data_IF_341625619221
#
_entry.id   IF_341625619221
#
_cell.length_a   1.000
_cell.length_b   1.000
_cell.length_c   1.000
_cell.angle_alpha   90.00
_cell.angle_beta   90.00
_cell.angle_gamma   90.00
#
_symmetry.space_group_name_H-M   'P 1'
#
loop_
_entity.id
_entity.type
_entity.pdbx_description
1 polymer ?
#
# COMPACT_ATOMS: atom_id res chain seq x y z
N UNK A 1 20.44 20.18 -0.09
CA UNK A 1 20.11 21.21 -1.19
C UNK A 1 20.60 21.12 -2.38
N UNK A 2 20.93 21.20 -3.54
CA UNK A 2 21.69 21.37 -4.87
C UNK A 2 22.83 22.17 -4.70
N UNK A 3 22.64 23.40 -3.42
CA UNK A 3 23.76 23.85 -3.59
C UNK A 3 24.58 23.17 -2.90
N UNK A 4 24.54 22.48 -1.66
CA UNK A 4 25.41 21.57 -0.71
C UNK A 4 26.25 20.16 -2.24
N UNK A 5 25.48 19.82 -3.03
CA UNK A 5 26.05 19.50 -4.08
C UNK A 5 27.26 19.38 -4.97
N UNK A 6 26.69 20.82 -5.14
CA UNK A 6 27.93 21.56 -5.87
C UNK A 6 29.08 22.11 -5.24
N UNK A 7 29.02 22.36 -3.90
CA UNK A 7 30.36 22.60 -2.88
C UNK A 7 30.93 21.08 -2.62
N UNK A 8 30.30 20.53 -2.45
CA UNK A 8 30.95 19.12 -2.94
C UNK A 8 31.84 18.49 -4.51
N UNK A 9 31.00 18.82 -5.28
CA UNK A 9 31.80 18.89 -6.24
C UNK A 9 33.12 19.51 -6.44
N UNK A 10 32.72 21.09 -6.70
CA UNK A 10 34.31 21.95 -6.15
C UNK A 10 34.93 21.37 -5.51
N UNK A 11 34.76 21.29 -4.33
CA UNK A 11 36.04 20.52 -3.32
C UNK A 11 37.02 19.28 -3.56
N UNK A 12 35.84 18.21 -4.44
CA UNK A 12 36.39 17.14 -4.74
C UNK A 12 37.32 16.90 -5.73
N UNK A 13 36.80 17.89 -7.03
CA UNK A 13 37.69 18.23 -7.92
C UNK A 13 38.83 18.88 -7.69
N UNK A 14 38.92 20.44 -6.76
CA UNK A 14 40.15 20.83 -6.16
C UNK A 14 41.64 19.52 -5.64
N UNK A 15 40.72 19.01 -4.57
CA UNK A 15 41.29 17.50 -4.57
C UNK A 15 42.10 16.96 -5.44
N UNK A 16 41.34 16.69 -6.21
CA UNK A 16 42.49 15.95 -7.58
C UNK A 16 43.12 16.55 -8.45
N UNK A 17 42.58 18.10 -8.76
CA UNK A 17 43.63 18.97 -9.22
C UNK A 17 44.85 19.52 -8.59
N UNK A 18 44.77 19.01 -7.38
CA UNK A 18 45.89 18.99 -5.79
C UNK A 18 46.77 17.70 -6.37
N UNK A 19 46.37 16.53 -6.12
CA UNK A 19 46.79 15.55 -6.55
C UNK A 19 47.54 15.51 -8.22
N UNK A 20 47.39 15.75 -9.16
CA UNK A 20 47.60 16.15 -10.20
C UNK A 20 48.90 16.80 -10.11
N UNK A 21 48.70 17.90 -9.64
CA UNK A 21 50.05 18.72 -9.52
C UNK A 21 51.34 18.30 -8.71
N UNK A 22 50.51 16.80 -7.69
CA UNK A 22 51.75 16.71 -6.95
C UNK A 22 52.62 15.56 -7.50
N UNK A 23 51.94 14.79 -8.18
CA UNK A 23 52.44 13.82 -8.84
C UNK A 23 52.83 13.42 -9.89
N UNK A 24 52.37 14.48 -11.01
CA UNK A 24 52.51 14.71 -12.39
C UNK A 24 53.66 14.90 -12.56
N UNK A 25 54.65 14.82 -13.80
CA UNK A 25 55.60 15.67 -14.31
C UNK A 25 54.99 16.87 -14.68
N UNK A 26 54.05 16.73 -15.67
CA UNK A 26 53.99 17.75 -16.57
C UNK A 26 52.65 18.47 -15.68
N UNK A 27 52.01 17.97 -14.19
CA UNK A 27 51.01 18.63 -13.38
C UNK A 27 50.73 19.79 -13.95
N UNK A 28 51.30 21.11 -13.53
CA UNK A 28 50.95 22.31 -13.82
C UNK A 28 50.76 22.69 -14.58
N UNK A 29 50.98 21.94 -16.69
CA UNK A 29 50.50 22.28 -17.48
C UNK A 29 49.09 21.83 -17.62
N UNK A 30 48.80 20.76 -17.38
CA UNK A 30 47.60 20.06 -17.10
C UNK A 30 46.34 20.45 -16.39
N UNK A 31 46.67 21.21 -14.99
CA UNK A 31 45.41 21.80 -14.33
C UNK A 31 45.71 22.96 -15.11
N UNK A 32 46.56 23.74 -15.64
CA UNK A 32 46.19 25.10 -16.28
C UNK A 32 45.00 25.01 -17.21
N UNK A 33 44.86 23.74 -18.14
CA UNK A 33 43.99 23.65 -19.46
C UNK A 33 42.83 23.14 -19.10
N UNK A 34 42.33 22.24 -17.78
CA UNK A 34 41.68 21.26 -17.66
C UNK A 34 41.10 21.93 -15.97
N UNK A 35 41.42 22.14 -15.45
CA UNK A 35 41.21 22.26 -13.84
C UNK A 35 39.65 23.33 -14.29
N UNK A 36 39.55 24.24 -14.63
CA UNK A 36 38.23 24.88 -15.18
C UNK A 36 37.33 24.09 -15.60
N UNK A 37 37.64 23.48 -16.95
CA UNK A 37 36.06 22.74 -17.43
C UNK A 37 35.86 21.20 -16.40
N UNK A 38 36.57 20.88 -16.22
CA UNK A 38 36.42 19.81 -15.18
C UNK A 38 35.78 20.30 -13.89
N UNK A 39 36.08 21.50 -13.09
CA UNK A 39 35.41 21.53 -11.73
C UNK A 39 34.47 22.31 -12.31
N UNK A 40 33.71 22.71 -13.02
CA UNK A 40 32.44 23.10 -13.95
C UNK A 40 31.38 22.13 -13.96
N UNK A 41 31.44 21.33 -14.88
CA UNK A 41 31.15 20.35 -15.63
C UNK A 41 30.97 19.51 -14.43
N UNK A 42 32.01 18.58 -13.92
CA UNK A 42 31.86 17.85 -12.80
C UNK A 42 30.59 18.14 -11.57
N UNK A 43 31.60 19.75 -11.11
CA UNK A 43 29.90 20.47 -9.71
C UNK A 43 28.64 19.82 -10.41
N UNK A 44 28.66 20.97 -11.27
CA UNK A 44 27.09 20.86 -11.85
C UNK A 44 26.04 19.39 -12.18
N UNK A 45 27.40 18.44 -12.90
CA UNK A 45 26.64 16.94 -12.75
C UNK A 45 26.71 16.35 -11.70
N UNK A 46 27.17 16.81 -10.56
CA UNK A 46 27.14 16.10 -9.11
C UNK A 46 26.14 16.75 -8.36
N UNK A 47 25.93 18.07 -8.75
CA UNK A 47 24.71 18.97 -8.15
C UNK A 47 23.57 18.73 -8.47
N UNK A 48 23.22 18.09 -9.91
CA UNK A 48 22.48 18.04 -10.28
C UNK A 48 21.83 16.18 -9.92
N UNK A 49 22.69 15.53 -10.48
CA UNK A 49 22.68 14.14 -9.76
C UNK A 49 21.95 13.82 -8.03
N UNK A 50 22.99 14.72 -7.28
CA UNK A 50 22.17 14.55 -5.88
C UNK A 50 20.75 15.86 -5.92
N UNK A 51 20.30 16.54 -6.69
CA UNK A 51 19.01 16.82 -6.80
C UNK A 51 17.65 15.85 -7.23
N UNK A 52 18.16 15.11 -8.04
CA UNK A 52 17.26 14.40 -8.60
C UNK A 52 17.33 13.20 -7.72
N UNK A 53 18.53 12.78 -6.68
CA UNK A 53 18.32 11.76 -6.02
C UNK A 53 17.68 12.37 -4.16
N UNK A 54 17.57 13.34 -4.10
CA UNK A 54 16.93 13.98 -3.11
C UNK A 54 15.68 14.09 -3.23
N UNK A 55 15.04 14.61 -4.71
CA UNK A 55 14.04 14.68 -4.84
C UNK A 55 13.35 13.54 -5.23
N UNK A 56 13.49 12.55 -5.57
CA UNK A 56 13.60 10.67 -5.46
C UNK A 56 12.96 10.40 -3.88
N UNK A 57 13.96 10.98 -3.05
CA UNK A 57 13.41 9.98 -1.70
C UNK A 57 12.76 10.71 -1.61
N UNK A 58 12.49 12.34 -1.40
CA UNK A 58 11.82 13.09 -1.00
C UNK A 58 10.32 12.76 -0.83
N UNK A 59 9.59 12.06 -3.00
CA UNK A 59 8.49 11.81 -3.06
C UNK A 59 8.13 10.41 -2.03
N UNK A 60 9.37 9.89 -1.98
CA UNK A 60 8.85 8.29 -1.57
C UNK A 60 8.69 8.46 0.01
N UNK A 61 9.50 9.61 0.46
CA UNK A 61 9.10 10.08 2.02
C UNK A 61 7.39 10.67 2.26
N UNK A 62 7.03 11.51 1.44
CA UNK A 62 5.89 11.87 0.88
C UNK A 62 4.35 10.97 0.94
N UNK A 63 5.38 10.21 0.19
CA UNK A 63 4.17 8.93 -0.33
C UNK A 63 3.29 8.01 0.58
N UNK A 64 4.72 7.23 1.44
CA UNK A 64 4.72 6.81 2.69
C UNK A 64 3.87 7.66 4.00
N UNK A 65 4.23 8.73 4.11
CA UNK A 65 3.75 9.59 4.97
C UNK A 65 1.98 9.54 4.88
N UNK A 66 1.60 10.20 3.80
CA UNK A 66 0.23 10.19 3.57
C UNK A 66 -0.50 8.75 3.31
N UNK A 67 0.21 7.67 3.42
CA UNK A 67 -0.15 6.40 3.09
C UNK A 67 -0.44 6.00 4.31
N UNK A 68 0.36 5.71 5.60
CA UNK A 68 0.26 5.99 6.88
C UNK A 68 -0.76 6.82 7.26
N UNK A 69 -1.35 8.44 7.04
CA UNK A 69 -2.01 9.19 7.40
C UNK A 69 -3.71 8.68 7.04
N UNK A 70 -3.41 8.24 5.85
CA UNK A 70 -4.66 7.23 5.46
C UNK A 70 -5.22 5.99 6.51
N UNK A 71 -4.40 5.21 6.78
CA UNK A 71 -4.29 4.30 7.56
C UNK A 71 -5.06 4.50 8.94
N UNK A 72 -4.30 5.14 9.51
CA UNK A 72 -4.64 5.62 10.83
C UNK A 72 -6.51 5.77 10.56
N UNK A 73 -6.68 7.40 9.59
CA UNK A 73 -7.62 7.78 9.74
C UNK A 73 -8.95 6.79 9.80
N UNK A 74 -8.87 5.56 8.44
CA UNK A 74 -9.93 4.91 8.41
C UNK A 74 -9.74 3.97 9.47
N UNK A 75 -8.66 3.32 10.07
CA UNK A 75 -8.59 2.74 11.40
C UNK A 75 -9.34 3.24 12.65
N UNK A 76 -9.20 5.13 12.85
CA UNK A 76 -10.17 5.73 13.34
C UNK A 76 -11.85 5.81 12.99
N UNK A 77 -11.99 5.85 12.01
CA UNK A 77 -13.27 6.02 11.64
C UNK A 77 -13.78 4.74 11.65
N UNK A 78 -13.62 3.70 11.63
CA UNK A 78 -13.33 2.09 11.24
C UNK A 78 -14.33 1.42 13.02
N UNK A 79 -13.06 2.03 14.16
CA UNK A 79 -13.59 1.35 14.90
C UNK A 79 -14.77 1.43 15.90
N UNK A 80 -15.27 2.60 15.70
CA UNK A 80 -16.97 2.41 17.10
C UNK A 80 -17.37 1.34 16.21
N UNK A 81 -17.73 1.05 15.09
CA UNK A 81 -18.23 0.43 14.73
C UNK A 81 -17.89 -1.50 14.23
N UNK A 82 -16.67 -1.35 14.82
CA UNK A 82 -16.23 -2.96 15.18
C UNK A 82 -16.40 -3.39 16.80
N UNK A 83 -16.39 -2.95 17.56
CA UNK A 83 -17.02 -2.68 18.77
C UNK A 83 -17.86 -3.05 19.15
N UNK A 84 -18.88 -2.62 17.92
CA UNK A 84 -20.47 -3.42 18.19
C UNK A 84 -20.60 -4.89 17.57
N UNK A 85 -19.12 -5.66 17.06
CA UNK A 85 -19.57 -6.78 16.64
C UNK A 85 -19.35 -6.36 15.45
N UNK A 86 -18.80 -8.00 14.78
CA UNK A 86 -19.42 -8.29 13.32
C UNK A 86 -21.05 -8.25 12.77
N UNK A 87 -21.77 -7.70 12.90
CA UNK A 87 -22.82 -7.71 11.93
C UNK A 87 -22.81 -7.00 10.81
N UNK A 88 -24.42 -6.91 10.35
CA UNK A 88 -24.68 -6.14 8.68
C UNK A 88 -24.70 -4.38 9.09
N UNK A 89 -24.94 -4.02 10.39
CA UNK A 89 -24.74 -2.39 10.24
C UNK A 89 -23.40 -2.22 10.44
N UNK A 90 -22.81 -2.24 11.27
CA UNK A 90 -21.27 -2.12 11.72
C UNK A 90 -20.45 -2.39 10.50
N UNK A 91 -20.75 -3.60 9.37
CA UNK A 91 -20.29 -4.29 8.52
C UNK A 91 -20.41 -3.10 7.08
N UNK A 92 -21.64 -2.59 7.15
CA UNK A 92 -22.02 -1.52 5.91
C UNK A 92 -21.67 0.06 6.09
N UNK A 93 -21.26 0.11 7.78
CA UNK A 93 -20.70 1.28 7.81
C UNK A 93 -19.34 1.66 7.29
N UNK A 94 -18.22 0.34 7.69
CA UNK A 94 -17.05 0.13 7.47
C UNK A 94 -16.98 -0.28 6.02
N UNK A 95 -17.31 -0.99 5.51
CA UNK A 95 -17.09 -1.17 4.16
C UNK A 95 -17.47 0.20 3.12
N UNK A 96 -18.28 1.28 3.31
CA UNK A 96 -18.08 2.20 3.52
C UNK A 96 -16.95 3.21 3.15
N UNK A 97 -16.60 3.51 4.44
CA UNK A 97 -15.23 3.78 5.10
C UNK A 97 -14.19 3.25 3.86
N UNK A 98 -13.59 1.72 3.99
CA UNK A 98 -12.68 1.72 3.20
C UNK A 98 -12.90 1.84 1.81
N UNK A 99 -14.17 2.12 1.40
CA UNK A 99 -14.47 2.67 -0.31
C UNK A 99 -13.98 3.93 -0.30
N UNK A 100 -14.42 4.54 0.60
CA UNK A 100 -13.86 6.47 0.50
C UNK A 100 -12.32 6.61 0.53
N UNK A 101 -11.65 5.40 1.66
CA UNK A 101 -10.35 6.11 1.54
C UNK A 101 -9.40 4.83 1.49
N UNK A 102 -9.64 4.17 0.05
CA UNK A 102 -9.22 3.70 -0.94
C UNK A 102 -9.23 3.72 -2.20
N UNK A 103 -8.56 3.20 -2.90
CA UNK A 103 -9.08 3.11 -4.37
C UNK A 103 -9.71 2.11 -5.16
N UNK A 104 -9.74 0.49 -3.96
CA UNK A 104 -10.60 -0.31 -4.41
C UNK A 104 -11.60 0.13 -5.35
N UNK A 105 -12.34 -0.72 -6.42
CA UNK A 105 -13.57 -0.95 -7.00
C UNK A 105 -14.16 -1.55 -6.40
N UNK A 106 -14.32 -2.65 -5.39
CA UNK A 106 -15.61 -2.93 -4.67
C UNK A 106 -14.98 -3.59 -2.96
N UNK A 107 -15.75 -3.20 -2.66
CA UNK A 107 -15.45 -3.81 -0.96
C UNK A 107 -16.46 -4.64 -0.17
N UNK A 108 -16.33 -5.61 0.22
CA UNK A 108 -17.52 -7.01 1.09
C UNK A 108 -16.98 -7.46 2.45
N UNK A 109 -17.53 -7.18 2.71
CA UNK A 109 -17.93 -8.26 4.85
C UNK A 109 -18.53 -9.14 4.05
N UNK A 110 -18.01 -9.81 5.51
CA UNK A 110 -18.67 -11.40 5.08
C UNK A 110 -18.71 -11.78 6.63
N UNK A 111 -19.70 -13.08 7.01
CA UNK A 111 -19.58 -13.82 7.87
C UNK A 111 -19.01 -15.13 7.48
N UNK A 112 -19.05 -16.17 8.16
CA UNK A 112 -19.14 -17.52 7.73
C UNK A 112 -19.95 -17.94 6.51
N UNK A 113 -20.77 -17.51 6.21
CA UNK A 113 -21.58 -18.15 5.43
C UNK A 113 -22.21 -17.00 4.35
N UNK A 114 -22.38 -15.88 4.70
CA UNK A 114 -23.38 -14.38 3.77
C UNK A 114 -22.05 -13.32 4.20
N UNK A 115 -22.67 -12.73 2.75
CA UNK A 115 -22.33 -11.61 2.89
C UNK A 115 -22.83 -10.50 3.42
N UNK A 116 -22.30 -9.77 4.15
CA UNK A 116 -22.80 -9.00 5.32
C UNK A 116 -22.75 -7.44 4.89
N UNK A 117 -22.04 -7.09 4.57
CA UNK A 117 -22.25 -6.02 3.25
C UNK A 117 -21.17 -5.84 2.14
N UNK A 118 -21.85 -4.96 0.86
CA UNK A 118 -21.19 -4.94 -0.17
C UNK A 118 -21.31 -3.67 -0.77
N UNK A 119 -20.01 -3.14 -1.05
CA UNK A 119 -19.96 -1.60 -2.15
C UNK A 119 -19.51 -1.58 -3.00
N UNK A 120 -19.76 -1.02 -4.08
CA UNK A 120 -18.86 -0.63 -5.96
C UNK A 120 -19.24 -1.87 -6.68
N UNK A 121 -18.07 -1.85 -7.92
CA UNK A 121 -18.48 -3.10 -8.63
C UNK A 121 -19.15 -4.36 -8.34
N UNK A 122 -19.88 -4.91 -9.11
CA UNK A 122 -20.97 -6.16 -9.03
C UNK A 122 -22.24 -6.46 -7.69
N UNK A 123 -22.72 -4.70 -7.77
CA UNK A 123 -23.23 -4.89 -6.17
C UNK A 123 -24.65 -5.14 -6.57
N UNK A 124 -25.10 -5.50 -8.29
CA UNK A 124 -25.84 -6.34 -8.71
C UNK A 124 -26.27 -7.50 -8.33
N UNK A 125 -25.16 -8.25 -7.90
CA UNK A 125 -25.16 -9.31 -7.62
C UNK A 125 -24.28 -10.01 -6.03
N UNK A 126 -23.81 -9.28 -5.72
CA UNK A 126 -23.31 -9.19 -4.35
C UNK A 126 -23.97 -8.96 -2.96
N UNK A 127 -25.24 -9.29 -3.55
CA UNK A 127 -26.28 -8.56 -2.58
C UNK A 127 -25.86 -9.02 -1.22
N UNK A 128 -26.20 -8.02 0.03
CA UNK A 128 -25.97 -8.37 1.77
C UNK A 128 -26.63 -8.71 1.49
N UNK A 129 -26.98 -10.51 2.60
CA UNK A 129 -27.96 -11.34 2.89
C UNK A 129 -27.79 -12.62 2.31
N UNK A 130 -27.10 -12.73 1.00
CA UNK A 130 -26.84 -13.95 -0.13
C UNK A 130 -26.12 -14.75 0.28
N UNK A 131 -26.14 -15.95 0.31
CA UNK A 131 -24.65 -16.54 1.00
C UNK A 131 -23.24 -16.61 -0.01
N UNK A 132 -22.26 -16.94 0.60
CA UNK A 132 -21.17 -16.81 0.28
C UNK A 132 -20.77 -17.71 -1.61
N UNK A 133 -20.88 -16.77 -2.65
CA UNK A 133 -20.78 -17.26 -3.76
C UNK A 133 -19.64 -17.32 -4.45
N UNK A 134 -18.47 -17.24 -3.34
CA UNK A 134 -17.08 -17.13 -4.20
C UNK A 134 -16.31 -17.98 -3.65
N UNK A 135 -15.86 -19.03 -4.46
CA UNK A 135 -14.59 -20.12 -3.80
C UNK A 135 -13.33 -19.69 -2.95
N UNK A 136 -13.17 -18.52 -3.45
CA UNK A 136 -11.58 -17.90 -2.68
C UNK A 136 -12.00 -17.53 -1.76
N UNK A 137 -13.53 -16.99 -1.08
CA UNK A 137 -14.08 -16.82 0.28
C UNK A 137 -14.17 -18.14 1.21
N UNK A 138 -14.55 -19.33 0.12
CA UNK A 138 -14.89 -20.42 1.12
C UNK A 138 -13.09 -21.03 1.33
N UNK A 139 -12.76 -20.81 0.87
CA UNK A 139 -11.34 -21.24 1.12
C UNK A 139 -10.52 -20.38 2.31
N UNK A 140 -10.39 -19.25 2.69
CA UNK A 140 -10.33 -18.26 3.31
C UNK A 140 -10.69 -18.59 4.58
N UNK A 141 -12.38 -18.87 4.60
CA UNK A 141 -12.82 -19.43 5.88
C UNK A 141 -12.56 -20.13 6.56
N UNK A 142 -12.23 -21.98 5.53
CA UNK A 142 -11.61 -23.12 5.80
C UNK A 142 -10.45 -22.89 6.37
N UNK A 143 -9.16 -22.54 5.78
CA UNK A 143 -7.47 -22.06 5.29
C UNK A 143 -7.10 -21.45 6.33
N UNK A 144 -7.82 -20.30 7.14
CA UNK A 144 -7.61 -19.19 7.71
C UNK A 144 -6.48 -17.83 7.12
N UNK A 145 -6.30 -18.42 5.86
CA UNK A 145 -4.89 -17.75 5.46
C UNK A 145 -5.71 -16.80 4.59
N UNK A 146 -4.82 -15.73 4.06
CA UNK A 146 -5.55 -14.64 3.40
C UNK A 146 -5.04 -15.17 1.55
N UNK A 147 -6.12 -15.44 0.79
CA UNK A 147 -5.62 -15.11 -0.47
C UNK A 147 -5.76 -14.43 -1.21
N UNK A 148 -5.02 -14.26 -2.57
CA UNK A 148 -5.05 -12.88 -4.24
C UNK A 148 -5.42 -13.98 -4.69
N UNK A 149 -6.65 -13.29 -5.60
CA UNK A 149 -6.77 -13.84 -7.07
C UNK A 149 -6.07 -12.74 -7.55
N UNK A 150 -6.10 -12.97 -9.24
CA UNK A 150 -5.51 -11.81 -10.06
C UNK A 150 -6.38 -12.09 -11.48
N UNK A 151 -6.94 -12.74 -11.20
CA UNK A 151 -7.88 -12.97 -12.30
C UNK A 151 -9.87 -13.83 -11.79
N UNK A 152 -10.96 -13.17 -12.51
CA UNK A 152 -12.24 -13.72 -12.48
C UNK A 152 -12.47 -14.79 -11.85
N UNK A 153 -11.24 -15.90 -12.64
CA UNK A 153 -11.47 -17.54 -12.60
C UNK A 153 -11.04 -17.84 -11.32
N UNK A 154 -10.10 -17.39 -10.49
CA UNK A 154 -9.47 -17.47 -9.39
C UNK A 154 -10.57 -16.96 -8.40
N UNK A 155 -11.08 -15.75 -8.14
CA UNK A 155 -12.31 -15.48 -7.36
C UNK A 155 -13.28 -16.31 -7.77
N UNK A 156 -13.73 -16.99 -8.42
CA UNK A 156 -14.38 -17.75 -8.74
C UNK A 156 -15.99 -17.55 -8.10
N UNK A 157 -16.51 -16.40 -9.00
CA UNK A 157 -18.28 -15.99 -8.75
C UNK A 157 -18.99 -16.87 -9.57
N UNK A 158 -20.28 -16.87 -8.82
CA UNK A 158 -20.71 -17.82 -9.58
C UNK A 158 -21.38 -16.68 -11.08
N UNK A 159 -21.56 -15.55 -10.92
CA UNK A 159 -21.75 -14.75 -12.11
C UNK A 159 -21.05 -14.61 -13.20
N UNK A 160 -21.21 -15.15 -14.69
CA UNK A 160 -20.12 -15.08 -15.42
C UNK A 160 -20.08 -13.90 -15.80
N UNK A 161 -20.61 -12.57 -15.51
CA UNK A 161 -20.28 -11.39 -16.00
C UNK A 161 -20.08 -10.04 -15.08
N UNK A 162 -19.73 -10.85 -14.05
CA UNK A 162 -19.39 -10.58 -12.65
C UNK A 162 -17.86 -9.38 -12.96
N UNK A 163 -17.49 -8.11 -13.04
CA UNK A 163 -16.69 -7.26 -13.38
C UNK A 163 -15.65 -7.39 -12.69
N UNK A 164 -15.49 -8.15 -11.80
CA UNK A 164 -14.64 -8.52 -10.35
C UNK A 164 -13.19 -9.06 -11.34
N UNK A 165 -11.96 -8.88 -11.38
CA UNK A 165 -10.83 -9.21 -11.89
C UNK A 165 -9.81 -10.02 -11.17
N UNK A 166 -9.68 -8.82 -9.96
CA UNK A 166 -8.27 -9.04 -9.21
C UNK A 166 -9.22 -9.07 -7.48
N UNK A 167 -8.82 -9.53 -6.35
CA UNK A 167 -9.27 -9.32 -5.24
C UNK A 167 -8.01 -9.85 -4.48
N UNK A 168 -8.56 -9.76 -3.02
CA UNK A 168 -7.56 -9.76 -2.16
C UNK A 168 -8.82 -10.17 -0.75
N UNK A 169 -8.43 -11.25 -0.36
CA UNK A 169 -9.21 -11.84 0.93
C UNK A 169 -8.65 -12.31 2.16
N UNK A 170 -9.17 -11.81 2.95
CA UNK A 170 -8.74 -11.74 4.14
C UNK A 170 -9.38 -12.27 5.30
N UNK A 171 -9.14 -12.98 5.96
CA UNK A 171 -9.73 -13.51 7.07
C UNK A 171 -9.67 -12.43 8.44
N UNK A 172 -11.25 -12.21 8.82
CA UNK A 172 -11.58 -11.83 10.14
C UNK A 172 -11.46 -12.80 11.28
N UNK A 173 -10.62 -12.38 12.36
CA UNK A 173 -10.36 -13.73 13.51
C UNK A 173 -10.52 -12.96 15.01
N UNK A 174 -11.49 -14.04 15.79
CA UNK A 174 -10.89 -13.80 17.28
C UNK A 174 -10.29 -15.22 17.54
N UNK A 175 -8.97 -14.94 18.13
CA UNK A 175 -8.28 -16.14 18.40
C UNK A 175 -7.93 -16.79 17.55
N UNK A 176 -8.03 -17.56 17.62
CA UNK A 176 -7.88 -18.72 16.29
C UNK A 176 -9.05 -19.00 15.27
N UNK A 177 -9.96 -18.79 15.53
CA UNK A 177 -11.82 -18.83 14.62
C UNK A 177 -11.66 -17.85 14.04
N UNK A 178 -11.73 -17.97 12.92
CA UNK A 178 -12.30 -17.22 11.47
C UNK A 178 -13.80 -16.91 11.45
N UNK A 179 -14.08 -15.57 11.89
CA UNK A 179 -15.52 -15.34 11.97
C UNK A 179 -16.01 -14.64 10.58
N UNK A 180 -15.66 -14.33 9.85
CA UNK A 180 -15.61 -14.05 8.71
C UNK A 180 -14.45 -13.08 7.48
N UNK A 181 -14.87 -12.55 6.53
CA UNK A 181 -13.84 -11.93 5.47
C UNK A 181 -13.69 -10.46 5.06
N UNK A 182 -12.45 -9.82 5.37
CA UNK A 182 -12.64 -8.62 4.27
C UNK A 182 -12.23 -9.17 2.75
N UNK A 183 -13.01 -8.62 2.07
CA UNK A 183 -11.84 -8.69 0.44
C UNK A 183 -12.41 -7.25 0.41
N UNK A 184 -11.21 -7.23 -0.67
CA UNK A 184 -10.80 -5.79 -1.60
C UNK A 184 -10.79 -6.16 -2.97
N UNK A 185 -11.65 -5.72 -3.96
CA UNK A 185 -11.32 -6.10 -5.58
C UNK A 185 -10.88 -4.81 -6.65
N UNK A 186 -10.85 -4.83 -7.39
CA UNK A 186 -10.44 -4.34 -8.96
C UNK A 186 -11.12 -5.13 -9.76
N UNK A 187 -11.21 -4.32 -10.59
CA UNK A 187 -11.91 -4.51 -11.72
C UNK A 187 -11.08 -4.88 -13.13
N UNK A 188 -9.51 -4.56 -12.27
CA UNK A 188 -8.50 -4.76 -13.26
C UNK A 188 -7.46 -5.93 -12.73
N UNK A 189 -6.56 -6.52 -13.42
CA UNK A 189 -5.84 -7.04 -12.94
C UNK A 189 -4.63 -6.64 -12.17
N UNK A 190 -4.53 -5.46 -12.69
CA UNK A 190 -2.99 -4.77 -12.44
C UNK A 190 -2.55 -4.11 -11.34
N UNK A 191 -3.48 -3.90 -10.35
CA UNK A 191 -3.51 -2.78 -9.54
C UNK A 191 -3.12 -3.28 -7.63
N UNK A 192 -2.87 -4.65 -8.22
CA UNK A 192 -2.64 -5.72 -6.80
C UNK A 192 -1.02 -5.03 -6.51
N UNK A 193 -0.89 -4.71 -5.46
CA UNK A 193 0.88 -4.27 -5.23
C UNK A 193 0.82 -4.88 -3.63
N UNK A 194 1.92 -5.10 -3.01
CA UNK A 194 2.54 -5.77 -1.77
C UNK A 194 1.52 -4.69 -0.57
N UNK A 195 1.05 -3.13 -0.91
CA UNK A 195 1.18 -2.38 -0.53
C UNK A 195 -0.43 -2.70 0.21
N UNK A 196 -1.27 -2.70 -0.52
CA UNK A 196 -2.97 -3.22 -0.66
C UNK A 196 -2.94 -4.71 -0.12
N UNK A 197 -2.10 -5.60 -0.29
CA UNK A 197 -2.15 -6.36 0.56
C UNK A 197 -1.79 -6.16 2.17
N UNK A 198 -0.49 -5.74 2.07
CA UNK A 198 0.07 -5.33 3.94
C UNK A 198 -1.38 -4.21 4.35
N UNK A 199 -2.17 -3.36 3.70
CA UNK A 199 -3.27 -2.52 4.45
C UNK A 199 -4.59 -4.25 4.65
N UNK A 200 -4.77 -4.84 3.78
CA UNK A 200 -5.62 -5.90 4.27
C UNK A 200 -5.34 -6.32 5.34
N UNK A 201 -4.29 -6.58 5.39
CA UNK A 201 -3.96 -7.55 6.71
C UNK A 201 -3.44 -6.77 7.60
N UNK A 202 -3.03 -5.62 7.69
CA UNK A 202 -3.51 -4.75 8.89
C UNK A 202 -4.90 -4.53 9.33
N UNK A 203 -5.40 -3.93 8.13
CA UNK A 203 -7.38 -3.44 8.56
C UNK A 203 -7.76 -4.99 9.03
N UNK A 204 -7.49 -6.16 9.00
CA UNK A 204 -8.31 -7.55 9.68
C UNK A 204 -7.69 -7.66 10.70
N UNK A 205 -6.35 -7.58 11.14
CA UNK A 205 -5.27 -7.26 12.65
C UNK A 205 -6.67 -6.67 13.61
N UNK A 206 -6.75 -5.48 13.30
CA UNK A 206 -7.36 -4.24 13.98
C UNK A 206 -8.20 -4.30 14.43
N UNK A 207 -9.69 -5.29 13.08
CA UNK A 207 -10.42 -5.06 13.65
C UNK A 207 -10.75 -6.55 14.07
N UNK A 208 -10.16 -7.52 14.26
CA UNK A 208 -10.23 -8.77 15.45
C UNK A 208 -10.08 -7.94 16.30
N UNK A 209 -8.87 -7.18 16.61
CA UNK A 209 -8.68 -6.92 18.15
C UNK A 209 -9.63 -6.32 18.63
N UNK A 210 -10.47 -5.27 17.92
CA UNK A 210 -11.66 -4.39 18.05
C UNK A 210 -12.97 -4.95 18.63
N UNK A 211 -13.21 -6.22 17.76
CA UNK A 211 -14.36 -6.90 17.75
C UNK A 211 -14.30 -7.92 19.42
N UNK A 212 -12.83 -8.10 19.69
CA UNK A 212 -12.50 -9.09 20.85
C UNK A 212 -12.82 -8.12 22.05
N UNK A 213 -12.60 -6.69 22.06
CA UNK A 213 -12.71 -5.94 22.86
C UNK A 213 -14.12 -5.18 23.38
N UNK A 214 -14.89 -5.25 22.18
CA UNK A 214 -16.56 -5.04 22.35
C UNK A 214 -16.90 -6.07 22.72
N UNK A 215 -16.71 -7.55 22.65
CA UNK A 215 -17.38 -8.70 23.36
C UNK A 215 -17.23 -8.94 25.30
N UNK A 216 -16.00 -8.21 25.05
CA UNK A 216 -15.45 -8.26 26.61
C UNK A 216 -16.12 -7.41 27.33
N UNK A 217 -16.50 -6.58 26.80
CA UNK A 217 -16.92 -5.10 27.29
C UNK A 217 -18.49 -5.06 27.94
N UNK A 218 -18.97 -6.59 27.20
CA UNK A 218 -20.79 -6.59 27.07
C UNK A 218 -20.45 -8.29 28.27
N UNK A 219 -19.67 -8.81 28.97
CA UNK A 219 -19.29 -9.56 29.74
C UNK A 219 -19.18 -8.72 31.34
#
# INVERSE_FOLDING_TARGET
>A
TSWHGFIVGILMESIQMLFILLFSPTGWVLVKYIALPMILVNSLGTSIFLSIISMYLHQEEELRAMQTHSVLQLTNETLPYFRQGLNKSSAQQVVKIIKKYTNFDAVSITDRQRILAHIGAGDDHHIPGNRLETSLSSNVIKTGQIKIANNSKMIGCIDPNCPLEAAIVAPLRIGNKVIGTLKMYYTDQWHLTPVEIQLAIGLCEIFANQITLGEAEVQ
#
